data_IF_902589017588
#
_entry.id   IF_902589017588
#
_cell.length_a   1.000
_cell.length_b   1.000
_cell.length_c   1.000
_cell.angle_alpha   90.00
_cell.angle_beta   90.00
_cell.angle_gamma   90.00
#
_symmetry.space_group_name_H-M   'P 1'
#
loop_
_entity.id
_entity.type
_entity.pdbx_description
1 polymer ?
#
# COMPACT_ATOMS: atom_id res chain seq x y z
N UNK A 1 -84.77 7.19 21.92
CA UNK A 1 -83.49 7.69 21.38
C UNK A 1 -82.31 6.63 21.44
N UNK A 2 -82.13 5.80 20.38
CA UNK A 2 -81.07 4.41 20.84
C UNK A 2 -79.96 4.40 19.84
N UNK A 3 -78.77 4.80 20.90
CA UNK A 3 -77.86 4.90 20.58
C UNK A 3 -76.93 4.02 20.36
N UNK A 4 -76.89 3.49 18.90
CA UNK A 4 -75.74 2.69 18.54
C UNK A 4 -74.63 2.30 18.87
N UNK A 5 -73.79 1.40 19.81
CA UNK A 5 -72.40 1.75 19.80
C UNK A 5 -71.39 1.36 19.14
N UNK A 6 -70.46 1.71 18.03
CA UNK A 6 -70.21 1.03 16.89
C UNK A 6 -68.70 0.50 17.39
N UNK A 7 -68.32 -0.72 17.65
CA UNK A 7 -67.25 -1.26 17.96
C UNK A 7 -66.84 -1.49 16.83
N UNK A 8 -65.19 -0.98 16.62
CA UNK A 8 -63.98 -1.10 16.13
C UNK A 8 -63.56 -2.32 16.24
N UNK A 9 -63.78 -3.29 15.70
CA UNK A 9 -62.62 -4.27 15.40
C UNK A 9 -61.50 -3.85 15.58
N UNK A 10 -60.33 -3.89 16.27
CA UNK A 10 -59.41 -3.88 16.77
C UNK A 10 -58.44 -4.80 15.44
N UNK A 11 -58.02 -4.45 14.29
CA UNK A 11 -56.98 -5.29 13.70
C UNK A 11 -55.69 -5.93 13.74
N UNK A 12 -55.63 -7.38 14.20
CA UNK A 12 -54.47 -7.47 14.88
C UNK A 12 -53.15 -7.42 13.60
N UNK A 13 -53.59 -7.71 12.55
CA UNK A 13 -52.48 -8.19 11.23
C UNK A 13 -52.00 -6.51 11.09
N UNK A 14 -52.40 -5.49 11.68
CA UNK A 14 -51.63 -3.89 11.89
C UNK A 14 -50.60 -4.43 12.51
N UNK A 15 -50.99 -5.25 13.97
CA UNK A 15 -48.73 -5.07 14.56
C UNK A 15 -48.64 -6.23 14.12
N UNK A 16 -48.55 -6.79 13.14
CA UNK A 16 -47.82 -7.76 12.39
C UNK A 16 -46.76 -6.87 11.23
N UNK A 17 -47.26 -5.95 10.70
CA UNK A 17 -46.70 -5.17 9.67
C UNK A 17 -45.01 -4.75 10.56
N UNK A 18 -45.15 -3.87 11.19
CA UNK A 18 -43.78 -3.64 12.15
C UNK A 18 -42.86 -4.86 12.13
N UNK A 19 -43.31 -5.66 12.74
CA UNK A 19 -42.29 -6.47 12.86
C UNK A 19 -41.60 -7.63 11.72
N UNK A 20 -42.71 -7.48 10.63
CA UNK A 20 -42.42 -7.95 9.42
C UNK A 20 -41.34 -7.41 8.76
N UNK A 21 -41.59 -5.97 8.27
CA UNK A 21 -40.58 -5.59 8.21
C UNK A 21 -39.17 -5.31 8.90
N UNK A 22 -39.26 -5.23 9.94
CA UNK A 22 -38.28 -5.28 10.99
C UNK A 22 -37.59 -7.32 10.65
N UNK A 23 -37.85 -8.02 10.43
CA UNK A 23 -37.57 -9.25 9.96
C UNK A 23 -36.69 -9.18 8.54
N UNK A 24 -37.65 -8.17 7.80
CA UNK A 24 -37.10 -8.55 5.96
C UNK A 24 -35.52 -7.55 6.26
N UNK A 25 -35.78 -6.28 6.57
CA UNK A 25 -34.71 -5.51 7.32
C UNK A 25 -33.19 -6.52 7.66
N UNK A 26 -33.36 -7.00 8.75
CA UNK A 26 -32.50 -7.75 9.18
C UNK A 26 -31.92 -8.87 7.97
N UNK A 27 -33.07 -9.52 7.72
CA UNK A 27 -32.23 -10.89 6.45
C UNK A 27 -31.85 -10.02 5.25
N UNK A 28 -31.98 -8.53 5.50
CA UNK A 28 -31.92 -8.30 3.83
C UNK A 28 -29.98 -7.72 4.31
N UNK A 29 -29.70 -7.34 5.36
CA UNK A 29 -28.55 -7.02 6.35
C UNK A 29 -27.59 -8.24 6.51
N UNK A 30 -28.21 -9.11 6.62
CA UNK A 30 -27.64 -10.28 7.18
C UNK A 30 -27.28 -11.20 5.94
N UNK A 31 -27.92 -11.22 5.34
CA UNK A 31 -27.54 -11.63 3.61
C UNK A 31 -26.33 -10.25 2.96
N UNK A 32 -26.54 -9.35 3.13
CA UNK A 32 -25.24 -8.37 2.29
C UNK A 32 -23.85 -8.33 3.67
N UNK A 33 -23.85 -8.89 4.66
CA UNK A 33 -23.14 -9.07 5.61
C UNK A 33 -22.17 -10.13 5.42
N UNK A 34 -22.89 -11.26 4.72
CA UNK A 34 -22.30 -12.19 4.57
C UNK A 34 -21.54 -12.54 3.37
N UNK A 35 -22.29 -11.67 2.22
CA UNK A 35 -22.01 -11.82 0.64
C UNK A 35 -21.42 -10.86 0.26
N UNK A 36 -21.35 -9.24 1.34
CA UNK A 36 -20.74 -8.16 0.61
C UNK A 36 -19.10 -8.11 0.42
N UNK A 37 -19.08 -7.13 -0.39
CA UNK A 37 -17.48 -7.62 -0.60
C UNK A 37 -16.95 -6.89 0.76
N UNK A 38 -16.82 -6.12 1.91
CA UNK A 38 -16.51 -5.86 3.35
C UNK A 38 -16.96 -6.61 4.24
N UNK A 39 -17.76 -8.00 3.84
CA UNK A 39 -18.70 -9.00 4.40
C UNK A 39 -17.25 -9.94 4.71
N UNK A 40 -17.57 -11.09 6.16
CA UNK A 40 -17.16 -11.80 6.53
C UNK A 40 -16.47 -12.71 5.75
N UNK A 41 -17.25 -12.81 4.03
CA UNK A 41 -16.65 -13.96 3.16
C UNK A 41 -15.73 -12.84 2.05
N UNK A 42 -15.41 -11.74 2.34
CA UNK A 42 -14.08 -11.33 1.24
C UNK A 42 -13.29 -10.34 2.12
N UNK A 43 -13.04 -10.66 3.44
CA UNK A 43 -11.87 -10.34 4.57
C UNK A 43 -10.90 -11.36 3.89
N UNK A 44 -10.93 -12.68 3.46
CA UNK A 44 -10.02 -13.10 2.73
C UNK A 44 -8.81 -13.16 1.49
N UNK A 45 -9.77 -12.60 0.64
CA UNK A 45 -9.05 -11.93 -0.48
C UNK A 45 -8.58 -10.42 -0.13
N UNK A 46 -9.15 -10.00 0.47
CA UNK A 46 -8.79 -8.39 1.17
C UNK A 46 -6.84 -8.82 1.81
N UNK A 47 -7.17 -9.65 2.74
CA UNK A 47 -5.80 -9.92 3.18
C UNK A 47 -4.92 -10.83 2.50
N UNK A 48 -5.14 -11.38 0.92
CA UNK A 48 -4.43 -11.76 0.92
C UNK A 48 -3.85 -10.92 -0.19
N UNK A 49 -4.38 -9.90 -0.87
CA UNK A 49 -4.05 -8.75 -1.83
C UNK A 49 -2.99 -7.82 -0.97
N UNK A 50 -3.53 -7.78 0.63
CA UNK A 50 -2.27 -6.98 1.29
C UNK A 50 -1.11 -7.98 1.66
N UNK A 51 -1.01 -8.93 1.84
CA UNK A 51 -0.01 -9.92 1.75
C UNK A 51 0.95 -10.11 0.56
N UNK A 52 0.38 -9.67 -0.63
CA UNK A 52 1.04 -9.71 -1.92
C UNK A 52 1.71 -8.79 -2.23
N UNK A 53 0.68 -7.39 -1.96
CA UNK A 53 1.32 -5.94 -1.85
C UNK A 53 2.85 -5.91 -0.90
N UNK A 54 2.67 -6.05 0.21
CA UNK A 54 3.99 -6.48 1.44
C UNK A 54 5.18 -6.93 0.82
N UNK A 55 4.79 -7.92 -0.11
CA UNK A 55 6.08 -8.81 -0.66
C UNK A 55 6.80 -7.85 -1.48
N UNK A 56 5.44 -7.70 -2.71
CA UNK A 56 6.15 -6.79 -3.61
C UNK A 56 7.03 -5.44 -3.32
N UNK A 57 6.66 -4.88 -2.17
CA UNK A 57 7.06 -3.28 -1.77
C UNK A 57 7.95 -4.05 -1.09
N UNK A 58 8.13 -5.16 -0.26
CA UNK A 58 9.71 -5.42 0.47
C UNK A 58 10.98 -5.34 -0.50
N UNK A 59 10.42 -6.48 -1.62
CA UNK A 59 11.47 -6.55 -2.89
C UNK A 59 11.87 -5.16 -3.31
N UNK A 60 11.14 -4.17 -3.53
CA UNK A 60 10.90 -3.00 -4.46
C UNK A 60 12.15 -1.92 -3.74
N UNK A 61 11.82 -2.44 -2.32
CA UNK A 61 12.79 -1.74 -1.28
C UNK A 61 14.12 -2.43 -1.48
N UNK A 62 14.28 -3.51 -1.27
CA UNK A 62 15.25 -3.95 -1.69
C UNK A 62 16.18 -3.75 -3.18
N UNK A 63 15.74 -3.86 -3.74
CA UNK A 63 16.42 -3.29 -5.42
C UNK A 63 16.41 -2.15 -4.83
N UNK A 64 16.15 -1.19 -4.53
CA UNK A 64 16.20 0.93 -4.19
C UNK A 64 17.29 0.62 -3.16
N UNK A 65 17.35 -0.18 -2.49
CA UNK A 65 19.00 -0.28 -1.39
C UNK A 65 19.94 -0.82 -2.25
N UNK A 66 19.56 -1.86 -2.85
CA UNK A 66 20.93 -1.93 -3.89
C UNK A 66 21.60 -0.96 -4.59
N UNK A 67 20.45 -0.29 -5.70
CA UNK A 67 20.66 0.73 -6.19
C UNK A 67 21.30 1.97 -5.69
N UNK A 68 20.85 2.74 -4.87
CA UNK A 68 21.62 3.46 -3.38
C UNK A 68 22.71 3.19 -3.38
N UNK A 69 23.13 2.31 -2.74
CA UNK A 69 24.64 1.12 -2.78
C UNK A 69 25.55 1.44 -4.00
N UNK A 70 24.93 1.37 -5.28
CA UNK A 70 25.42 1.53 -6.54
C UNK A 70 25.92 2.92 -6.56
N UNK A 71 24.86 3.94 -6.42
CA UNK A 71 24.84 5.57 -6.92
C UNK A 71 25.73 5.80 -5.85
N UNK A 72 25.55 5.49 -4.61
CA UNK A 72 26.87 6.03 -3.84
C UNK A 72 28.14 5.83 -3.89
N UNK A 73 28.70 4.42 -4.71
CA UNK A 73 30.04 4.13 -4.99
C UNK A 73 30.15 5.00 -6.41
N UNK A 74 29.33 5.43 -7.11
CA UNK A 74 29.28 6.27 -8.39
C UNK A 74 29.63 7.76 -7.88
N UNK A 75 29.22 7.96 -6.83
CA UNK A 75 28.81 9.87 -6.46
C UNK A 75 30.67 10.19 -6.51
N UNK A 76 30.68 11.20 -7.29
CA UNK A 76 31.69 11.30 -7.50
C UNK A 76 31.91 12.89 -6.41
N UNK A 77 31.18 13.36 -5.60
CA UNK A 77 31.29 14.08 -3.88
C UNK A 77 32.20 12.99 -3.14
N UNK A 78 31.87 11.79 -3.25
CA UNK A 78 32.83 11.19 -2.23
C UNK A 78 34.34 10.80 -3.00
N UNK A 79 34.25 10.59 -4.41
CA UNK A 79 35.56 10.67 -4.71
C UNK A 79 36.14 12.09 -4.97
N UNK A 80 37.22 12.02 -3.72
CA UNK A 80 38.01 13.23 -4.03
C UNK A 80 38.73 13.63 -5.40
N UNK A 81 38.38 15.08 -5.98
CA UNK A 81 38.86 15.23 -6.97
C UNK A 81 40.74 15.14 -7.50
N UNK A 82 40.94 14.73 -6.47
CA UNK A 82 42.59 14.45 -7.08
C UNK A 82 42.50 12.94 -7.60
N UNK A 83 41.68 12.10 -6.65
CA UNK A 83 42.02 10.84 -7.42
C UNK A 83 40.92 10.62 -8.68
N UNK A 84 40.55 11.57 -9.36
CA UNK A 84 39.95 11.43 -10.44
C UNK A 84 41.07 11.73 -11.31
N UNK A 85 41.38 13.16 -11.12
CA UNK A 85 42.78 13.65 -12.09
C UNK A 85 43.91 12.64 -11.83
N UNK A 86 44.21 11.37 -11.17
CA UNK A 86 44.97 10.73 -11.06
C UNK A 86 45.02 9.35 -11.60
N UNK A 87 43.86 9.03 -11.62
CA UNK A 87 42.95 7.96 -12.26
C UNK A 87 42.90 8.65 -14.20
N UNK A 88 42.28 9.72 -14.57
CA UNK A 88 42.33 10.43 -15.81
C UNK A 88 44.13 10.59 -16.60
N UNK A 89 45.28 11.01 -15.43
CA UNK A 89 46.47 10.68 -15.86
C UNK A 89 47.03 8.86 -16.30
N UNK A 90 46.41 8.11 -15.07
CA UNK A 90 46.96 7.14 -15.44
C UNK A 90 46.23 6.17 -16.87
N UNK A 91 44.96 6.80 -16.74
CA UNK A 91 44.16 6.12 -18.12
C UNK A 91 44.62 6.78 -19.22
N UNK A 92 44.91 7.76 -19.46
CA UNK A 92 45.30 8.75 -20.86
C UNK A 92 46.67 8.44 -20.93
N UNK A 93 47.96 7.54 -20.61
CA UNK A 93 49.21 7.67 -20.68
C UNK A 93 49.88 8.98 -21.00
N UNK A 94 49.54 10.51 -20.94
CA UNK A 94 49.91 11.04 -20.68
C UNK A 94 51.06 11.54 -19.41
N UNK A 95 52.01 10.11 -19.77
CA UNK A 95 53.41 10.31 -19.53
C UNK A 95 53.93 11.77 -20.42
N UNK A 96 53.94 13.01 -20.26
CA UNK A 96 54.98 13.75 -20.97
C UNK A 96 56.11 13.53 -20.59
N UNK A 97 57.11 13.37 -21.53
CA UNK A 97 58.20 12.77 -21.53
C UNK A 97 59.40 13.81 -20.97
N UNK A 98 58.94 14.54 -19.93
CA UNK A 98 60.16 15.73 -19.80
C UNK A 98 59.88 16.08 -18.08
N UNK A 99 58.77 15.79 -17.28
CA UNK A 99 58.96 16.22 -16.21
C UNK A 99 59.48 15.51 -14.72
N UNK A 100 60.82 15.99 -14.61
CA UNK A 100 61.88 15.89 -13.47
C UNK A 100 61.14 16.31 -12.18
N UNK A 101 60.73 15.16 -11.08
CA UNK A 101 60.19 14.90 -9.69
C UNK A 101 61.78 15.10 -8.88
N UNK A 102 61.82 16.19 -7.73
CA UNK A 102 62.50 16.57 -6.95
C UNK A 102 62.35 16.17 -5.98
N UNK A 103 62.54 15.13 -5.19
CA UNK A 103 62.35 14.83 -3.83
C UNK A 103 63.34 15.29 -2.87
N UNK A 104 62.68 16.71 -2.61
CA UNK A 104 63.39 17.00 -1.29
C UNK A 104 63.74 16.80 0.09
N UNK A 105 65.24 16.20 0.18
CA UNK A 105 64.85 15.13 1.78
C UNK A 105 65.07 16.52 3.16
#
# INVERSE_FOLDING_TARGET
MLATTRQRKHSYLKNFLVPGIAIGALCYFAFHALNGKLGLVGRPQIEHEILALELELDELREERLQLQRRVMLLDPESLDPDMVDERARASLNLAHVNEVAIMRN
#
